data_IF_297257457124
#
_entry.id   IF_297257457124
#
_cell.length_a   1.000
_cell.length_b   1.000
_cell.length_c   1.000
_cell.angle_alpha   90.00
_cell.angle_beta   90.00
_cell.angle_gamma   90.00
#
_symmetry.space_group_name_H-M   'P 1'
#
loop_
_entity.id
_entity.type
_entity.pdbx_description
1 polymer ?
#
# COMPACT_ATOMS: atom_id res chain seq x y z
N UNK A 1 39.83 -34.08 8.11
CA UNK A 1 39.31 -32.68 8.94
C UNK A 1 38.57 -32.39 7.92
N UNK A 2 37.34 -32.41 8.35
CA UNK A 2 36.25 -31.55 7.45
C UNK A 2 36.50 -30.11 7.94
N UNK A 3 36.75 -29.24 6.96
CA UNK A 3 36.91 -27.96 7.17
C UNK A 3 34.99 -27.32 7.32
N UNK A 4 35.21 -26.92 8.59
CA UNK A 4 33.94 -26.54 9.07
C UNK A 4 33.32 -25.26 7.76
N UNK A 5 32.67 -25.39 6.99
CA UNK A 5 31.96 -24.60 6.26
C UNK A 5 31.52 -23.34 7.66
N UNK A 6 32.44 -21.82 7.35
CA UNK A 6 32.16 -20.55 8.09
C UNK A 6 30.46 -20.59 7.94
N UNK A 7 29.42 -20.35 8.74
CA UNK A 7 28.25 -20.09 9.06
C UNK A 7 28.01 -18.32 8.42
N UNK A 8 27.58 -18.72 7.41
CA UNK A 8 27.12 -17.47 6.93
C UNK A 8 25.65 -16.72 7.63
N UNK A 9 25.98 -15.55 8.08
CA UNK A 9 24.62 -15.27 8.45
C UNK A 9 23.54 -14.36 6.97
N UNK A 10 22.46 -14.99 7.30
CA UNK A 10 21.96 -14.56 5.95
C UNK A 10 20.33 -13.50 6.77
N UNK A 11 20.00 -12.62 5.93
CA UNK A 11 18.29 -12.54 6.06
C UNK A 11 17.50 -13.00 4.81
N UNK A 12 16.65 -13.21 5.78
CA UNK A 12 15.49 -13.78 5.14
C UNK A 12 14.17 -13.03 5.12
N UNK A 13 13.30 -12.73 4.13
CA UNK A 13 11.99 -12.38 3.82
C UNK A 13 11.02 -13.02 4.06
N UNK A 14 10.27 -12.65 4.91
CA UNK A 14 9.20 -13.11 4.95
C UNK A 14 7.40 -12.18 4.35
N UNK A 15 6.44 -12.97 3.76
CA UNK A 15 5.57 -12.48 3.37
C UNK A 15 4.59 -13.14 4.08
N UNK A 16 3.84 -12.31 5.14
CA UNK A 16 2.83 -12.80 5.80
C UNK A 16 1.48 -12.13 5.96
N UNK A 17 0.29 -13.34 6.05
CA UNK A 17 -0.68 -12.92 6.07
C UNK A 17 -1.57 -13.34 7.61
N UNK A 18 -2.32 -12.43 7.94
CA UNK A 18 -3.14 -12.72 9.21
C UNK A 18 -4.55 -12.52 9.39
N UNK A 19 -5.46 -13.20 10.22
CA UNK A 19 -6.71 -12.65 10.64
C UNK A 19 -6.42 -12.10 12.04
N UNK A 20 -6.25 -10.57 11.99
CA UNK A 20 -6.08 -9.92 13.32
C UNK A 20 -7.54 -9.85 14.12
N UNK A 21 -7.85 -10.67 14.36
CA UNK A 21 -8.93 -10.66 14.78
C UNK A 21 -8.83 -10.69 16.30
N UNK A 22 -7.89 -11.73 16.62
CA UNK A 22 -7.41 -12.14 18.19
C UNK A 22 -6.33 -11.82 18.97
N UNK A 23 -5.59 -10.33 17.83
CA UNK A 23 -4.06 -9.86 18.28
C UNK A 23 -4.68 -8.16 18.47
N UNK A 24 -3.45 -8.43 19.39
CA UNK A 24 -3.75 -6.66 19.82
C UNK A 24 -2.48 -6.23 18.73
N UNK A 25 -2.98 -6.32 17.75
CA UNK A 25 -2.17 -5.86 16.43
C UNK A 25 -0.67 -6.52 15.89
N UNK A 26 0.36 -5.86 14.91
CA UNK A 26 1.26 -6.52 14.89
C UNK A 26 2.38 -6.24 16.10
N UNK A 27 2.86 -5.05 16.49
CA UNK A 27 3.86 -4.58 17.45
C UNK A 27 4.00 -5.45 18.79
N UNK A 28 5.09 -6.13 18.88
CA UNK A 28 4.69 -6.68 20.69
C UNK A 28 4.50 -5.18 21.78
N UNK A 29 3.54 -6.07 22.57
CA UNK A 29 3.12 -4.87 23.80
C UNK A 29 2.69 -5.36 24.95
N UNK A 30 2.47 -5.08 25.80
CA UNK A 30 2.91 -6.03 27.21
C UNK A 30 0.93 -6.46 27.51
N UNK A 31 0.13 -5.91 26.64
CA UNK A 31 -1.44 -5.92 26.65
C UNK A 31 -1.71 -6.94 25.79
N UNK A 32 -1.57 -7.36 25.34
CA UNK A 32 -1.85 -8.76 25.01
C UNK A 32 -1.15 -9.60 23.65
N UNK A 33 -1.62 -10.85 22.88
CA UNK A 33 -0.97 -11.59 22.04
C UNK A 33 -0.79 -10.75 20.82
N UNK A 34 0.61 -10.58 20.27
CA UNK A 34 0.96 -10.08 18.91
C UNK A 34 0.99 -10.95 17.44
N UNK A 35 1.28 -10.61 16.49
CA UNK A 35 1.76 -10.87 15.37
C UNK A 35 2.94 -10.85 15.61
N UNK A 36 3.68 -10.11 15.52
CA UNK A 36 5.60 -10.46 15.99
C UNK A 36 5.72 -10.79 17.78
N UNK A 37 5.01 -11.55 18.12
CA UNK A 37 5.31 -11.87 19.45
C UNK A 37 5.11 -13.85 18.76
N UNK A 38 4.36 -14.21 18.21
CA UNK A 38 3.96 -15.39 17.93
C UNK A 38 5.16 -15.66 16.51
N UNK A 39 5.61 -14.91 15.75
CA UNK A 39 6.49 -15.20 14.69
C UNK A 39 7.95 -15.13 15.30
N UNK A 40 8.59 -14.20 16.22
CA UNK A 40 9.38 -14.40 17.09
C UNK A 40 9.59 -15.47 17.58
N UNK A 41 8.39 -15.92 18.52
CA UNK A 41 8.40 -17.61 19.30
C UNK A 41 8.39 -18.93 18.42
N UNK A 42 7.77 -18.66 17.10
CA UNK A 42 7.67 -19.80 16.27
C UNK A 42 9.04 -20.29 15.62
N UNK A 43 9.61 -18.87 15.48
CA UNK A 43 11.28 -19.25 14.60
C UNK A 43 11.46 -19.13 15.52
N UNK A 44 12.24 -19.03 16.83
CA UNK A 44 13.05 -18.79 17.67
C UNK A 44 12.88 -20.52 17.96
N UNK A 45 11.67 -21.37 17.49
CA UNK A 45 11.57 -22.65 18.01
C UNK A 45 11.72 -23.46 17.34
N UNK A 46 11.88 -22.89 15.97
CA UNK A 46 12.22 -23.63 14.56
C UNK A 46 13.68 -23.74 14.72
N UNK A 47 13.93 -22.84 14.58
CA UNK A 47 15.55 -21.99 13.90
C UNK A 47 16.48 -22.21 15.41
N UNK A 48 16.13 -22.64 16.57
CA UNK A 48 16.63 -22.88 17.62
C UNK A 48 17.71 -21.88 18.32
N UNK A 49 17.32 -20.62 17.48
CA UNK A 49 18.29 -19.78 17.85
C UNK A 49 17.38 -18.18 18.44
N UNK A 50 18.00 -17.53 18.80
CA UNK A 50 17.19 -16.28 18.99
C UNK A 50 16.68 -15.26 17.97
N UNK A 51 15.09 -14.98 16.98
CA UNK A 51 14.84 -14.34 16.66
C UNK A 51 14.18 -13.17 16.79
N UNK A 52 14.43 -12.21 16.09
CA UNK A 52 13.60 -10.80 16.21
C UNK A 52 12.68 -10.48 14.86
N UNK A 53 11.64 -10.52 15.06
CA UNK A 53 11.42 -9.70 13.50
C UNK A 53 11.59 -8.25 13.08
N UNK A 54 11.41 -8.01 12.04
CA UNK A 54 11.48 -6.73 11.65
C UNK A 54 10.46 -6.85 10.77
N UNK A 55 8.96 -6.01 11.21
CA UNK A 55 8.29 -5.94 10.55
C UNK A 55 8.18 -4.37 9.31
N UNK A 56 7.33 -4.43 8.22
CA UNK A 56 7.39 -3.13 7.64
C UNK A 56 5.82 -2.23 8.20
N UNK A 57 5.08 -3.17 7.94
CA UNK A 57 3.60 -2.13 8.53
C UNK A 57 3.09 -2.77 9.96
N UNK A 58 3.24 -1.54 10.76
CA UNK A 58 2.28 -1.59 11.96
C UNK A 58 0.75 -1.79 12.40
N UNK A 59 0.28 -2.85 12.22
CA UNK A 59 -1.55 -2.84 11.85
C UNK A 59 -1.71 -2.53 13.38
N UNK A 60 -3.29 -2.01 13.45
CA UNK A 60 -3.70 -1.90 14.76
C UNK A 60 -4.17 -3.05 15.63
N UNK A 61 -4.82 -3.22 16.63
CA UNK A 61 -5.10 -4.32 16.95
C UNK A 61 -6.62 -4.70 16.17
N UNK A 62 -7.05 -5.60 15.78
CA UNK A 62 -8.39 -6.15 14.85
C UNK A 62 -8.16 -6.00 13.37
N UNK A 63 -6.56 -5.35 12.99
CA UNK A 63 -6.79 -5.06 11.46
C UNK A 63 -6.03 -6.81 11.06
N UNK A 64 -6.59 -6.94 9.80
CA UNK A 64 -5.89 -7.97 8.84
C UNK A 64 -4.85 -7.70 8.07
N UNK A 65 -4.20 -8.76 7.44
CA UNK A 65 -3.10 -8.85 6.55
C UNK A 65 -3.28 -10.03 5.80
N UNK A 66 -3.42 -9.77 4.03
CA UNK A 66 -2.81 -10.77 3.07
C UNK A 66 -1.57 -10.34 2.61
N UNK A 67 -0.72 -9.39 3.43
CA UNK A 67 1.15 -9.32 2.41
C UNK A 67 1.36 -8.57 3.06
N UNK A 68 2.03 -8.63 4.51
CA UNK A 68 2.51 -8.15 5.54
C UNK A 68 4.05 -8.41 5.27
N UNK A 69 4.95 -7.38 4.81
CA UNK A 69 6.37 -8.24 5.20
C UNK A 69 7.22 -7.86 6.31
N UNK A 70 7.84 -9.05 6.68
CA UNK A 70 8.82 -8.87 7.35
C UNK A 70 10.73 -9.30 7.39
N UNK A 71 11.44 -9.08 8.15
CA UNK A 71 12.69 -9.67 7.90
C UNK A 71 13.49 -10.01 9.17
N UNK A 72 14.22 -11.17 9.27
CA UNK A 72 15.30 -11.43 10.38
C UNK A 72 16.54 -11.77 9.76
N UNK A 73 17.35 -12.02 10.27
CA UNK A 73 18.55 -12.77 10.71
C UNK A 73 18.76 -14.06 10.87
N UNK A 74 19.68 -14.93 10.11
CA UNK A 74 19.45 -16.47 10.78
C UNK A 74 21.37 -17.21 10.29
N UNK A 75 21.81 -18.00 10.53
CA UNK A 75 22.65 -18.20 11.01
C UNK A 75 22.27 -20.20 10.49
N UNK A 76 21.28 -20.57 10.72
CA UNK A 76 20.46 -21.65 10.51
C UNK A 76 20.53 -21.97 9.19
N UNK A 77 21.20 -23.34 8.52
CA UNK A 77 21.40 -24.20 7.21
C UNK A 77 20.12 -24.32 6.29
N UNK A 78 18.81 -24.33 7.03
CA UNK A 78 17.72 -24.26 6.24
C UNK A 78 17.61 -23.12 5.23
N UNK A 79 17.33 -23.76 3.75
CA UNK A 79 17.47 -22.91 3.16
C UNK A 79 15.90 -21.97 3.05
N UNK A 80 16.47 -20.51 2.80
CA UNK A 80 15.79 -19.47 3.34
C UNK A 80 13.86 -19.99 2.26
N UNK A 81 13.73 -20.46 1.26
CA UNK A 81 12.78 -21.27 0.57
C UNK A 81 12.02 -22.07 1.40
N UNK A 82 12.44 -22.32 1.90
CA UNK A 82 11.76 -23.97 2.21
C UNK A 82 11.38 -23.63 4.70
N UNK A 83 11.96 -21.89 5.02
CA UNK A 83 11.29 -21.59 6.19
C UNK A 83 9.79 -21.57 6.32
N UNK A 84 8.82 -21.04 5.32
CA UNK A 84 7.79 -20.43 5.08
C UNK A 84 7.18 -22.19 5.69
N UNK A 85 7.41 -22.76 4.62
CA UNK A 85 6.56 -24.61 4.82
C UNK A 85 7.11 -24.90 7.09
N UNK A 86 8.30 -24.89 6.96
CA UNK A 86 8.40 -25.46 7.76
C UNK A 86 7.56 -24.24 9.41
N UNK A 87 7.60 -23.37 9.51
CA UNK A 87 7.10 -22.47 10.11
C UNK A 87 5.82 -22.87 9.45
N UNK A 88 4.71 -22.42 8.92
CA UNK A 88 3.11 -23.43 9.02
C UNK A 88 2.91 -24.05 9.52
N UNK A 89 3.97 -25.22 9.61
CA UNK A 89 3.59 -26.26 10.76
C UNK A 89 3.27 -25.73 11.80
N UNK A 90 3.90 -25.18 12.62
CA UNK A 90 3.80 -24.40 14.29
C UNK A 90 2.94 -23.14 13.89
N UNK A 91 2.96 -22.56 13.04
CA UNK A 91 1.97 -21.48 13.00
C UNK A 91 0.37 -21.81 13.70
N UNK A 92 -0.08 -20.98 14.57
CA UNK A 92 -1.85 -21.04 14.50
C UNK A 92 -2.41 -20.80 12.96
N UNK A 93 -3.58 -21.12 13.07
CA UNK A 93 -3.87 -21.52 11.68
C UNK A 93 -4.41 -19.92 11.48
N UNK A 94 -4.40 -18.87 12.18
CA UNK A 94 -4.61 -17.45 11.77
C UNK A 94 -3.40 -16.71 11.28
N UNK A 95 -2.47 -16.99 11.46
CA UNK A 95 -1.04 -16.74 10.66
C UNK A 95 -0.39 -17.44 9.96
N UNK A 96 -0.38 -17.16 8.54
CA UNK A 96 0.66 -17.60 7.41
C UNK A 96 1.53 -16.85 7.29
N UNK A 97 2.42 -17.63 6.82
CA UNK A 97 3.89 -17.19 5.73
C UNK A 97 3.73 -17.75 4.34
N UNK A 98 3.59 -16.86 3.50
CA UNK A 98 3.12 -17.25 1.86
C UNK A 98 4.70 -17.28 1.62
N UNK A 99 5.42 -16.81 1.72
CA UNK A 99 6.38 -16.61 1.00
C UNK A 99 7.77 -16.45 1.71
N UNK A 100 8.86 -17.27 2.08
CA UNK A 100 10.14 -16.86 2.38
C UNK A 100 11.26 -16.76 1.62
N UNK A 101 12.52 -15.96 1.82
CA UNK A 101 13.68 -15.57 0.36
C UNK A 101 14.60 -15.44 1.19
N UNK A 102 15.86 -15.27 0.72
CA UNK A 102 16.84 -14.92 1.25
C UNK A 102 16.63 -13.29 0.38
N UNK A 103 17.24 -12.26 1.20
CA UNK A 103 17.33 -10.94 0.49
C UNK A 103 18.95 -10.32 1.38
N UNK A 104 19.17 -9.54 0.46
CA UNK A 104 20.56 -8.66 0.46
C UNK A 104 20.54 -8.43 2.20
N UNK A 105 21.94 -8.39 2.39
CA UNK A 105 21.67 -7.74 4.46
C UNK A 105 21.27 -6.75 4.83
N UNK A 106 21.25 -5.79 3.43
CA UNK A 106 21.54 -4.15 3.84
C UNK A 106 19.79 -3.88 3.37
N UNK A 107 18.58 -5.28 3.30
CA UNK A 107 17.73 -4.89 3.01
C UNK A 107 16.88 -4.77 4.19
N UNK A 108 16.11 -3.50 4.61
CA UNK A 108 15.19 -2.90 6.05
C UNK A 108 14.10 -2.67 5.16
N UNK A 109 13.02 -3.41 5.48
CA UNK A 109 11.71 -3.00 5.15
C UNK A 109 10.72 -1.93 5.53
N UNK A 110 11.11 -1.26 6.30
CA UNK A 110 10.81 0.21 6.45
C UNK A 110 11.55 1.72 5.91
N UNK A 111 12.48 1.20 5.38
CA UNK A 111 13.58 2.37 4.60
C UNK A 111 13.41 2.14 3.26
N UNK A 112 13.12 1.00 2.75
CA UNK A 112 12.38 1.59 1.34
C UNK A 112 11.68 1.63 0.75
N UNK A 113 11.40 2.65 -0.26
CA UNK A 113 10.28 3.17 -1.08
C UNK A 113 9.28 2.00 -1.31
N UNK A 114 8.00 1.98 -1.03
CA UNK A 114 7.20 1.07 -1.23
C UNK A 114 5.38 1.75 -1.45
N UNK A 115 4.74 1.25 -2.10
CA UNK A 115 3.50 1.36 -2.05
C UNK A 115 2.85 0.48 -1.26
N UNK A 116 2.04 1.10 -0.14
CA UNK A 116 1.15 0.02 0.71
C UNK A 116 -0.41 0.21 0.59
N UNK A 117 -1.17 -0.77 -0.04
CA UNK A 117 -2.30 -0.82 -0.55
C UNK A 117 -3.20 -1.78 0.94
N UNK A 118 -4.39 -1.04 0.99
CA UNK A 118 -5.57 -1.34 1.60
C UNK A 118 -6.95 -1.44 1.44
N UNK A 119 -7.33 -2.13 1.93
CA UNK A 119 -8.88 -2.58 1.75
C UNK A 119 -9.86 -1.99 2.91
N UNK A 120 -10.68 -1.78 3.16
CA UNK A 120 -11.93 -1.20 4.37
C UNK A 120 -12.94 -2.08 3.40
N UNK A 121 -13.25 -2.93 4.08
CA UNK A 121 -14.94 -3.60 3.56
C UNK A 121 -15.63 -3.19 4.75
N UNK A 122 -17.26 -2.81 4.13
CA UNK A 122 -18.49 -2.04 4.82
C UNK A 122 -19.74 -2.67 4.16
N UNK A 123 -20.19 -3.46 4.91
CA UNK A 123 -21.54 -3.98 4.82
C UNK A 123 -22.65 -3.28 4.73
N UNK A 124 -23.28 -2.90 3.63
CA UNK A 124 -24.16 -1.81 3.76
C UNK A 124 -25.56 -2.38 3.18
N UNK A 125 -25.94 -2.57 4.48
CA UNK A 125 -27.75 -3.20 4.61
C UNK A 125 -28.23 -3.13 5.71
N UNK A 126 -29.49 -3.49 5.81
CA UNK A 126 -30.24 -3.41 7.22
C UNK A 126 -30.24 -4.54 8.18
N UNK A 127 -29.85 -5.46 8.08
CA UNK A 127 -29.41 -6.61 8.60
C UNK A 127 -28.26 -7.07 8.41
N UNK A 128 -27.20 -7.42 9.68
CA UNK A 128 -25.80 -8.00 9.07
C UNK A 128 -25.86 -8.92 9.02
N UNK A 129 -24.73 -9.56 8.22
CA UNK A 129 -24.27 -10.72 7.91
C UNK A 129 -23.32 -11.37 8.86
N UNK A 130 -24.05 -12.46 9.43
CA UNK A 130 -22.64 -13.38 10.33
C UNK A 130 -21.76 -13.68 9.76
N UNK A 131 -22.00 -14.20 8.90
CA UNK A 131 -20.21 -14.72 7.94
C UNK A 131 -19.44 -13.28 7.70
N UNK A 132 -19.78 -12.31 7.74
CA UNK A 132 -19.08 -11.23 7.23
C UNK A 132 -18.25 -10.06 8.72
N UNK A 133 -18.79 -10.91 9.70
CA UNK A 133 -19.33 -10.25 11.25
C UNK A 133 -17.27 -9.70 11.35
N UNK A 134 -16.41 -10.70 11.10
CA UNK A 134 -14.85 -9.92 11.61
C UNK A 134 -14.38 -9.74 10.68
N UNK A 135 -14.66 -9.72 9.04
CA UNK A 135 -13.87 -8.73 7.78
C UNK A 135 -14.59 -8.02 7.43
N UNK A 136 -15.72 -7.05 7.97
CA UNK A 136 -16.31 -5.70 7.42
C UNK A 136 -16.74 -5.01 8.80
N UNK A 137 -16.97 -3.86 7.96
CA UNK A 137 -18.31 -2.86 9.22
C UNK A 137 -19.20 -3.01 8.43
N UNK A 138 -20.07 -3.34 9.20
CA UNK A 138 -21.62 -3.29 9.26
C UNK A 138 -22.15 -1.56 9.21
N UNK A 139 -22.94 -1.50 8.21
CA UNK A 139 -24.12 -0.02 7.99
C UNK A 139 -25.28 -0.25 7.82
N UNK A 140 -25.96 0.11 8.69
CA UNK A 140 -26.91 0.40 8.79
C UNK A 140 -27.65 0.95 8.29
N UNK A 141 -27.26 2.26 8.18
CA UNK A 141 -27.79 3.64 7.30
C UNK A 141 -27.52 2.98 5.74
N UNK A 142 -28.05 3.90 4.55
CA UNK A 142 -27.92 3.78 3.46
C UNK A 142 -26.81 4.79 2.90
N UNK A 143 -25.84 4.38 2.02
CA UNK A 143 -24.65 5.05 2.18
C UNK A 143 -24.85 5.28 0.42
N UNK A 144 -24.85 6.61 -0.22
CA UNK A 144 -24.39 7.17 -1.45
C UNK A 144 -22.79 7.11 -1.65
N UNK A 145 -23.18 6.42 -2.60
CA UNK A 145 -21.59 5.41 -2.91
C UNK A 145 -21.18 6.82 -3.74
N UNK A 146 -21.72 7.60 -4.77
CA UNK A 146 -21.01 8.63 -5.33
C UNK A 146 -21.09 9.59 -4.91
N UNK A 147 -21.25 9.97 -3.73
CA UNK A 147 -20.63 11.68 -2.67
C UNK A 147 -19.86 11.07 -2.38
N UNK A 148 -19.41 9.51 -1.50
CA UNK A 148 -17.93 8.88 -1.12
C UNK A 148 -17.00 9.08 -2.32
N UNK A 149 -17.14 8.56 -3.55
CA UNK A 149 -16.32 8.19 -4.33
C UNK A 149 -16.37 10.12 -4.57
N UNK A 150 -16.89 11.31 -4.58
CA UNK A 150 -16.91 12.58 -4.89
C UNK A 150 -15.95 12.91 -4.14
N UNK A 151 -15.97 12.42 -2.39
CA UNK A 151 -15.57 12.90 -1.35
C UNK A 151 -13.96 12.63 -1.50
N UNK A 152 -13.62 10.79 -1.99
CA UNK A 152 -12.61 10.34 -1.94
C UNK A 152 -11.63 10.98 -2.98
N UNK A 153 -11.91 12.12 -3.71
CA UNK A 153 -10.88 12.51 -4.70
C UNK A 153 -10.57 13.07 -4.12
N UNK A 154 -10.75 14.22 -2.94
CA UNK A 154 -10.04 15.32 -2.48
C UNK A 154 -8.93 14.58 -1.64
N UNK A 155 -9.02 13.05 -1.05
CA UNK A 155 -7.68 13.05 -0.79
C UNK A 155 -6.79 12.28 -1.37
N UNK A 156 -6.98 12.42 -2.65
CA UNK A 156 -5.84 11.70 -3.54
C UNK A 156 -4.28 12.74 -4.00
N UNK A 157 -3.37 12.64 -3.93
CA UNK A 157 -2.42 13.51 -3.71
C UNK A 157 -1.57 12.85 -2.63
N UNK A 158 -0.85 14.70 -3.09
CA UNK A 158 0.31 14.93 -1.78
C UNK A 158 -0.88 15.88 -0.56
N UNK A 159 -0.97 15.18 0.68
CA UNK A 159 -1.28 16.12 1.55
C UNK A 159 -0.85 16.39 2.92
N UNK A 160 -1.37 17.26 3.86
CA UNK A 160 -0.81 17.13 5.28
C UNK A 160 -2.33 16.02 6.23
N UNK A 161 -2.33 15.33 6.35
CA UNK A 161 -3.07 14.24 6.83
C UNK A 161 -3.08 14.54 8.48
N UNK A 162 -2.67 15.55 8.93
CA UNK A 162 -3.08 15.76 10.61
C UNK A 162 -4.45 14.77 10.82
N UNK A 163 -5.10 15.72 10.06
CA UNK A 163 -6.81 15.57 10.60
C UNK A 163 -7.34 14.23 10.51
N UNK A 164 -6.33 13.28 9.66
CA UNK A 164 -6.85 12.03 9.62
C UNK A 164 -6.02 11.03 10.58
N UNK A 165 -5.08 11.44 11.68
CA UNK A 165 -4.09 11.16 12.30
C UNK A 165 -4.69 11.08 13.74
N UNK A 166 -4.33 9.80 14.56
CA UNK A 166 -4.97 9.79 16.09
C UNK A 166 -3.73 10.15 17.10
N UNK A 167 -4.27 11.31 17.94
CA UNK A 167 -3.45 12.08 18.82
C UNK A 167 -1.86 11.36 19.43
N UNK A 168 -2.27 9.61 19.44
CA UNK A 168 -0.69 9.39 19.98
C UNK A 168 -0.17 8.52 18.67
N UNK A 169 -0.56 9.29 17.45
CA UNK A 169 0.79 8.81 16.71
C UNK A 169 2.34 9.64 17.15
N UNK A 170 2.78 8.81 16.94
CA UNK A 170 4.31 9.03 16.86
C UNK A 170 5.14 9.67 15.30
N UNK A 171 4.19 10.08 14.79
CA UNK A 171 5.29 10.61 13.22
C UNK A 171 4.87 12.10 13.46
N UNK A 172 6.33 12.71 13.57
CA UNK A 172 6.85 14.24 13.25
C UNK A 172 6.41 14.66 12.13
N UNK A 173 6.17 14.18 11.24
CA UNK A 173 5.92 14.81 9.44
C UNK A 173 4.50 13.86 9.18
N UNK A 174 3.26 14.60 8.93
CA UNK A 174 2.16 13.93 9.11
C UNK A 174 1.37 14.21 7.34
N UNK A 175 2.48 14.67 6.04
CA UNK A 175 2.45 14.73 5.23
C UNK A 175 2.50 13.13 4.43
N UNK A 176 1.51 12.80 3.76
CA UNK A 176 1.56 11.97 2.97
C UNK A 176 1.10 11.63 1.67
N UNK A 177 1.09 10.90 1.01
CA UNK A 177 0.91 10.67 -0.72
C UNK A 177 -0.38 9.37 -0.79
N UNK A 178 -1.50 9.57 -1.19
CA UNK A 178 -2.59 8.76 -1.63
C UNK A 178 -2.24 8.93 -3.05
N UNK A 179 -1.97 7.62 -3.72
CA UNK A 179 -2.06 7.05 -5.15
C UNK A 179 -3.17 7.04 -6.06
N UNK A 180 -3.72 6.53 -5.15
CA UNK A 180 -5.15 6.01 -5.38
C UNK A 180 -6.27 5.86 -4.22
N UNK A 181 -7.31 5.99 -4.68
CA UNK A 181 -8.78 5.70 -3.42
C UNK A 181 -9.75 5.66 -4.57
N UNK A 182 -10.06 4.28 -4.50
CA UNK A 182 -11.45 3.51 -4.91
C UNK A 182 -12.81 3.26 -4.13
N UNK A 183 -13.53 3.71 -4.33
CA UNK A 183 -15.04 3.30 -4.07
C UNK A 183 -15.95 2.33 -4.55
N UNK A 184 -15.87 1.11 -4.66
CA UNK A 184 -16.01 -0.27 -5.51
C UNK A 184 -17.49 -0.42 -4.69
N UNK A 185 -18.60 -0.60 -5.27
CA UNK A 185 -19.58 -1.38 -4.53
C UNK A 185 -20.29 -2.60 -5.34
N UNK A 186 -20.42 -3.99 -4.77
CA UNK A 186 -20.52 -5.52 -5.71
C UNK A 186 -22.06 -5.47 -4.43
N UNK A 187 -22.87 -5.04 -5.21
CA UNK A 187 -24.18 -5.96 -4.25
C UNK A 187 -24.23 -4.89 -2.86
N UNK A 188 -24.30 -5.96 -1.57
CA UNK A 188 -24.41 -5.31 -0.71
C UNK A 188 -22.72 -4.81 -0.12
N UNK A 189 -21.99 -5.16 -0.43
CA UNK A 189 -20.70 -4.55 -0.26
C UNK A 189 -20.20 -3.50 -0.69
N UNK A 190 -19.59 -3.02 0.26
CA UNK A 190 -18.65 -0.88 -0.39
C UNK A 190 -17.16 -1.69 0.10
N UNK A 191 -15.81 -1.36 -0.73
CA UNK A 191 -14.95 -1.96 -0.52
C UNK A 191 -14.32 -0.55 -1.10
N UNK A 192 -13.60 0.17 0.11
CA UNK A 192 -12.55 1.21 -0.31
C UNK A 192 -10.96 1.03 -0.25
N UNK A 193 -10.58 0.50 -1.43
CA UNK A 193 -9.29 0.24 -1.68
C UNK A 193 -8.22 1.93 -1.54
N UNK A 194 -7.41 1.52 -1.07
CA UNK A 194 -6.39 2.77 -0.78
C UNK A 194 -5.24 2.59 -1.06
N UNK A 195 -4.11 2.90 -1.86
CA UNK A 195 -2.90 2.94 -2.32
C UNK A 195 -2.01 4.11 -1.87
N UNK A 196 -0.88 4.28 -1.07
CA UNK A 196 -0.27 5.11 -0.89
C UNK A 196 1.44 4.81 -0.33
N UNK A 197 2.27 6.02 -0.33
CA UNK A 197 3.69 5.68 0.20
C UNK A 197 3.59 5.43 1.80
N UNK A 198 2.43 6.04 2.40
CA UNK A 198 2.58 5.61 3.94
C UNK A 198 1.22 6.07 4.53
N UNK A 199 0.80 5.57 5.66
CA UNK A 199 0.07 5.73 6.07
C UNK A 199 0.06 6.19 7.63
N UNK A 200 -0.73 7.21 8.28
CA UNK A 200 -0.61 7.98 9.49
C UNK A 200 -1.09 6.70 10.59
N UNK A 201 -1.28 6.87 11.79
CA UNK A 201 -1.85 5.82 12.83
C UNK A 201 -3.33 6.21 12.62
N UNK A 202 -4.18 4.97 12.19
CA UNK A 202 -5.71 4.90 12.34
C UNK A 202 -6.23 5.68 10.81
N UNK A 203 -4.83 5.87 10.05
CA UNK A 203 -5.26 6.59 9.29
C UNK A 203 -6.45 6.68 8.12
N UNK A 204 -6.13 5.13 7.60
CA UNK A 204 -7.36 4.66 6.62
C UNK A 204 -8.63 4.30 7.37
N UNK A 205 -8.57 4.22 8.59
CA UNK A 205 -9.89 4.12 9.26
C UNK A 205 -11.15 4.88 9.43
N UNK A 206 -10.06 6.49 9.70
CA UNK A 206 -10.49 7.81 10.09
C UNK A 206 -10.95 7.99 8.58
N UNK A 207 -10.62 8.14 7.14
CA UNK A 207 -10.88 8.20 5.85
C UNK A 207 -12.17 7.64 5.86
N UNK A 208 -11.57 5.90 5.99
CA UNK A 208 -13.28 5.11 6.51
C UNK A 208 -14.54 5.73 6.75
N UNK A 209 -14.60 6.14 8.07
CA UNK A 209 -15.08 6.61 8.70
C UNK A 209 -15.80 7.88 8.21
N UNK A 210 -14.85 8.91 7.68
CA UNK A 210 -15.03 10.20 7.40
C UNK A 210 -16.48 10.25 5.78
N UNK A 211 -15.87 9.02 4.93
CA UNK A 211 -16.42 9.41 3.69
C UNK A 211 -17.72 8.15 4.28
N UNK A 212 -18.22 7.25 5.13
CA UNK A 212 -19.11 6.99 5.33
C UNK A 212 -20.12 8.34 6.04
N UNK A 213 -19.32 9.12 6.65
CA UNK A 213 -20.39 10.39 6.90
C UNK A 213 -21.14 11.15 5.67
N UNK A 214 -19.70 11.19 4.44
CA UNK A 214 -20.44 12.09 3.40
C UNK A 214 -21.56 11.05 2.78
N UNK A 215 -21.44 9.63 2.95
CA UNK A 215 -22.69 8.68 2.09
C UNK A 215 -23.21 8.82 2.75
N UNK A 216 -23.73 8.78 4.24
CA UNK A 216 -24.94 9.14 4.96
C UNK A 216 -25.37 10.79 4.70
N UNK A 217 -25.19 11.35 3.75
CA UNK A 217 -25.20 13.00 3.93
C UNK A 217 -25.49 13.73 4.74
N UNK A 218 -24.08 13.18 6.17
CA UNK A 218 -24.25 13.78 7.23
C UNK A 218 -22.88 15.10 6.74
N UNK A 219 -22.08 14.76 6.20
CA UNK A 219 -20.88 15.82 5.44
C UNK A 219 -21.45 15.72 4.09
N UNK A 220 -21.29 17.19 3.17
CA UNK A 220 -21.11 17.57 1.56
C UNK A 220 -19.76 16.64 1.08
N UNK A 221 -19.27 16.45 0.34
CA UNK A 221 -18.43 15.64 -0.33
C UNK A 221 -16.93 16.45 -0.07
N UNK A 222 -17.26 18.25 -0.38
CA UNK A 222 -16.15 18.90 -0.43
C UNK A 222 -15.92 19.31 0.95
N UNK A 223 -16.45 19.06 1.66
CA UNK A 223 -16.07 18.79 3.36
C UNK A 223 -15.12 18.76 3.77
N UNK A 224 -14.49 17.37 2.74
CA UNK A 224 -12.86 16.36 2.65
C UNK A 224 -11.92 17.53 2.43
N UNK A 225 -12.47 18.27 2.19
CA UNK A 225 -11.38 19.35 1.57
C UNK A 225 -11.15 20.42 2.93
N UNK A 226 -12.04 20.70 3.37
CA UNK A 226 -12.20 21.04 4.80
C UNK A 226 -11.51 21.42 6.09
N UNK A 227 -11.47 19.61 6.32
CA UNK A 227 -11.28 18.74 6.79
C UNK A 227 -9.78 18.57 6.58
N UNK A 228 -9.21 18.43 5.33
CA UNK A 228 -7.68 18.55 5.33
C UNK A 228 -6.98 19.75 5.83
N UNK A 229 -7.57 20.94 5.16
CA UNK A 229 -7.10 22.37 5.52
C UNK A 229 -7.09 22.47 7.28
N UNK A 230 -8.43 22.53 7.68
CA UNK A 230 -8.32 22.19 9.54
C UNK A 230 -7.28 21.90 10.20
N UNK A 231 -6.52 20.97 9.79
CA UNK A 231 -5.25 19.83 10.53
C UNK A 231 -5.44 19.77 11.73
N UNK A 232 -6.58 19.14 11.94
CA UNK A 232 -7.52 19.26 13.52
C UNK A 232 -8.44 17.64 13.68
N UNK A 233 -7.78 16.89 14.31
CA UNK A 233 -8.47 15.05 14.02
C UNK A 233 -10.17 15.77 14.32
N UNK A 234 -10.28 16.38 15.00
CA UNK A 234 -11.70 16.49 15.62
C UNK A 234 -12.95 17.23 14.37
N UNK A 235 -12.01 17.53 13.34
CA UNK A 235 -13.09 18.07 12.22
C UNK A 235 -13.25 16.79 11.06
N UNK A 236 -12.28 15.23 11.31
CA UNK A 236 -12.98 14.72 10.56
C UNK A 236 -13.83 13.61 11.30
N UNK A 237 -14.35 13.11 10.50
CA UNK A 237 -15.07 11.45 11.01
C UNK A 237 -14.85 10.66 12.06
N UNK A 238 -15.73 9.93 12.51
CA UNK A 238 -15.02 9.01 13.84
C UNK A 238 -14.20 7.85 12.78
N UNK A 239 -13.56 7.24 14.23
CA UNK A 239 -12.57 5.94 13.46
C UNK A 239 -13.56 4.96 13.25
N UNK A 240 -13.81 4.11 12.20
CA UNK A 240 -13.84 2.81 11.93
C UNK A 240 -13.47 2.16 12.44
N UNK A 241 -14.30 0.71 12.95
CA UNK A 241 -14.08 -0.28 13.24
C UNK A 241 -12.83 -1.37 12.52
N UNK A 242 -11.59 -2.00 13.38
CA UNK A 242 -10.74 -2.29 12.72
C UNK A 242 -11.05 -3.23 11.82
N UNK A 243 -11.79 -4.35 12.47
CA UNK A 243 -11.93 -5.47 11.78
C UNK A 243 -12.30 -5.33 10.00
N UNK A 244 -12.89 -4.09 9.73
CA UNK A 244 -13.15 -4.00 8.16
C UNK A 244 -11.45 -3.75 7.38
N UNK A 245 -10.86 -3.35 8.23
CA UNK A 245 -9.51 -3.22 7.23
C UNK A 245 -8.54 -4.37 7.20
N UNK A 246 -8.21 -3.92 6.03
CA UNK A 246 -7.05 -5.42 5.50
C UNK A 246 -5.75 -4.74 5.03
N UNK A 247 -4.93 -5.10 5.33
CA UNK A 247 -3.58 -4.73 4.52
C UNK A 247 -3.09 -5.79 3.21
N UNK A 248 -3.27 -5.11 2.41
CA UNK A 248 -3.35 -6.10 1.06
C UNK A 248 -1.93 -6.40 0.61
N UNK A 249 -1.49 -5.32 0.31
CA UNK A 249 0.12 -5.65 -0.31
C UNK A 249 1.07 -4.33 -0.05
N UNK A 250 2.57 -4.61 0.37
CA UNK A 250 3.55 -3.82 0.11
C UNK A 250 4.10 -4.04 -1.12
N UNK A 251 4.52 -3.21 -1.85
CA UNK A 251 4.94 -3.32 -3.61
C UNK A 251 6.19 -2.63 -3.07
N UNK A 252 7.38 -3.00 -3.58
CA UNK A 252 9.20 -2.37 -3.06
C UNK A 252 9.49 -1.95 -4.44
N UNK A 253 9.67 -0.36 -4.82
CA UNK A 253 10.48 -0.27 -5.80
C UNK A 253 11.41 -0.74 -6.56
N UNK A 254 12.78 -1.59 -5.79
CA UNK A 254 13.76 -1.96 -5.96
C UNK A 254 12.94 -3.48 -6.61
N UNK A 255 12.07 -4.01 -6.16
CA UNK A 255 11.84 -5.43 -6.60
C UNK A 255 10.83 -5.38 -7.65
N UNK A 256 10.01 -4.44 -8.14
CA UNK A 256 9.09 -4.09 -8.88
C UNK A 256 10.33 -3.95 -10.34
N UNK A 257 11.29 -3.02 -10.10
CA UNK A 257 12.63 -2.78 -11.19
C UNK A 257 13.29 -3.70 -11.56
N UNK A 258 13.18 -4.81 -10.26
CA UNK A 258 13.98 -6.12 -10.41
C UNK A 258 13.27 -7.28 -11.67
N UNK A 259 11.67 -6.83 -11.52
CA UNK A 259 10.82 -7.95 -11.94
C UNK A 259 10.58 -7.40 -13.51
N UNK A 260 10.76 -6.16 -13.48
CA UNK A 260 10.48 -5.30 -14.77
C UNK A 260 11.64 -5.47 -15.74
N UNK A 261 12.86 -5.70 -15.33
CA UNK A 261 14.27 -5.78 -15.69
C UNK A 261 14.70 -7.16 -15.80
N UNK A 262 14.20 -8.37 -14.88
CA UNK A 262 14.79 -9.60 -15.15
C UNK A 262 13.94 -10.62 -16.26
N UNK A 263 12.78 -9.78 -16.99
CA UNK A 263 12.10 -10.83 -17.47
C UNK A 263 12.16 -10.29 -19.00
N UNK A 264 12.95 -10.54 -19.81
CA UNK A 264 13.57 -10.59 -21.38
C UNK A 264 12.49 -10.75 -22.22
N UNK A 265 11.38 -10.24 -21.62
CA UNK A 265 9.93 -10.05 -22.68
C UNK A 265 9.19 -8.67 -22.84
N UNK A 266 9.05 -8.68 -24.47
CA UNK A 266 8.56 -7.48 -24.89
C UNK A 266 8.02 -6.52 -24.07
N UNK A 267 9.06 -5.32 -24.08
CA UNK A 267 8.56 -4.05 -23.37
C UNK A 267 7.33 -3.17 -24.06
N UNK A 268 6.22 -3.28 -23.78
CA UNK A 268 5.68 -2.18 -24.37
C UNK A 268 5.15 -0.77 -24.84
N UNK A 269 5.84 0.07 -23.31
CA UNK A 269 5.93 1.32 -22.89
C UNK A 269 7.14 1.28 -22.23
N UNK A 270 7.48 2.80 -22.50
CA UNK A 270 8.91 3.83 -21.90
C UNK A 270 8.07 5.02 -21.17
N UNK A 271 8.00 5.02 -19.99
CA UNK A 271 7.86 5.70 -19.40
C UNK A 271 9.20 7.26 -19.06
N UNK A 272 8.93 8.54 -19.50
CA UNK A 272 9.89 9.38 -19.65
C UNK A 272 9.59 10.43 -18.66
N UNK A 273 10.42 11.01 -17.60
CA UNK A 273 10.36 12.43 -16.94
C UNK A 273 11.20 13.34 -17.85
N UNK A 274 10.37 14.40 -17.92
CA UNK A 274 11.05 15.52 -18.38
C UNK A 274 11.60 16.63 -17.52
N UNK A 275 12.77 16.94 -17.13
CA UNK A 275 13.47 17.16 -15.93
C UNK A 275 13.67 18.81 -16.80
N UNK A 276 13.57 19.63 -15.57
CA UNK A 276 14.05 21.32 -16.34
C UNK A 276 14.93 21.35 -15.82
N UNK A 277 15.96 21.01 -16.39
CA UNK A 277 18.02 21.89 -15.84
C UNK A 277 17.50 23.06 -16.81
N UNK A 278 18.68 23.80 -15.94
CA UNK A 278 18.62 25.25 -15.48
C UNK A 278 18.73 26.40 -17.35
N UNK A 279 18.96 25.64 -18.46
CA UNK A 279 19.21 25.64 -20.04
C UNK A 279 18.30 24.80 -20.54
N UNK A 280 17.95 24.07 -20.41
CA UNK A 280 17.02 22.96 -21.50
C UNK A 280 16.39 22.41 -20.58
N UNK A 281 15.71 21.10 -21.76
CA UNK A 281 14.96 20.11 -20.87
C UNK A 281 15.49 18.96 -21.04
N UNK A 282 15.65 18.08 -20.14
CA UNK A 282 16.09 16.44 -20.34
C UNK A 282 15.46 15.43 -19.89
N UNK A 283 15.45 14.69 -20.94
CA UNK A 283 14.17 13.50 -21.12
C UNK A 283 15.39 12.31 -20.31
N UNK A 284 14.38 12.05 -18.87
CA UNK A 284 14.96 10.84 -18.06
C UNK A 284 14.47 9.76 -18.37
N UNK A 285 14.91 8.77 -18.47
CA UNK A 285 14.30 7.45 -18.94
C UNK A 285 13.24 6.97 -17.06
N UNK A 286 12.51 6.59 -17.17
CA UNK A 286 11.90 6.31 -15.48
C UNK A 286 11.77 4.53 -15.62
N UNK A 287 10.92 4.66 -16.28
CA UNK A 287 10.56 2.90 -16.54
C UNK A 287 10.25 2.16 -17.74
N UNK A 288 10.26 1.20 -17.51
CA UNK A 288 10.12 0.08 -19.10
C UNK A 288 9.26 -1.02 -18.25
N UNK A 289 8.09 -1.06 -19.15
CA UNK A 289 6.79 -1.82 -18.36
C UNK A 289 6.04 -2.54 -19.48
N UNK A 290 5.27 -3.53 -18.68
CA UNK A 290 4.21 -4.05 -20.00
C UNK A 290 2.83 -3.89 -19.76
N UNK A 291 2.15 -4.01 -20.69
CA UNK A 291 0.42 -3.17 -20.58
C UNK A 291 -0.10 -3.65 -19.77
N UNK A 292 -0.02 -4.71 -18.70
CA UNK A 292 -0.75 -4.92 -17.59
C UNK A 292 -0.37 -4.24 -16.12
N UNK A 293 1.07 -4.01 -16.14
CA UNK A 293 2.20 -2.94 -15.46
C UNK A 293 1.56 -1.52 -15.94
N UNK A 294 1.34 -1.23 -16.93
CA UNK A 294 1.39 0.08 -16.98
C UNK A 294 0.32 1.23 -16.60
N UNK A 295 -0.63 1.26 -16.36
CA UNK A 295 -1.46 1.93 -15.70
C UNK A 295 -1.02 2.19 -14.10
N UNK A 296 -0.50 0.88 -13.45
CA UNK A 296 -0.15 1.29 -11.57
C UNK A 296 1.09 1.82 -12.06
N UNK A 297 2.49 1.69 -12.86
CA UNK A 297 3.44 2.75 -12.90
C UNK A 297 3.66 3.87 -13.17
N UNK A 298 2.25 4.21 -13.98
CA UNK A 298 2.05 5.41 -15.00
C UNK A 298 1.62 6.54 -13.80
N UNK A 299 0.69 6.02 -12.98
CA UNK A 299 0.06 6.68 -11.59
C UNK A 299 1.26 7.13 -10.69
N UNK A 300 2.13 5.79 -10.58
CA UNK A 300 3.42 6.35 -9.92
C UNK A 300 4.48 7.08 -10.36
N UNK A 301 4.95 7.06 -12.07
CA UNK A 301 5.82 8.11 -11.98
C UNK A 301 5.13 9.68 -12.37
N UNK A 302 4.07 9.25 -12.68
CA UNK A 302 3.65 10.94 -12.71
C UNK A 302 3.56 11.76 -11.49
N UNK A 303 3.20 10.81 -10.23
CA UNK A 303 3.07 11.67 -8.92
C UNK A 303 4.70 11.90 -8.24
N UNK A 304 5.58 10.69 -8.87
CA UNK A 304 6.61 11.45 -8.67
C UNK A 304 7.38 12.68 -8.96
N UNK A 305 7.05 12.39 -10.62
CA UNK A 305 7.30 13.42 -11.79
C UNK A 305 7.06 14.94 -11.17
N UNK A 306 5.92 15.37 -11.14
CA UNK A 306 5.13 16.69 -10.02
C UNK A 306 5.73 16.92 -9.11
N UNK A 307 6.17 16.14 -8.29
CA UNK A 307 7.31 16.00 -6.97
C UNK A 307 8.36 16.99 -7.16
N UNK A 308 8.77 16.11 -8.22
CA UNK A 308 10.17 16.57 -8.58
C UNK A 308 10.46 17.89 -9.69
N UNK A 309 9.05 18.57 -9.57
CA UNK A 309 8.99 19.44 -10.33
C UNK A 309 8.90 19.30 -12.01
N UNK A 310 8.32 18.29 -12.59
CA UNK A 310 8.19 17.71 -13.74
C UNK A 310 6.93 18.44 -14.53
N UNK A 311 7.26 19.38 -15.54
CA UNK A 311 6.07 19.68 -16.17
C UNK A 311 5.36 18.73 -16.82
N UNK A 312 6.05 17.44 -17.44
CA UNK A 312 5.50 16.67 -18.18
C UNK A 312 6.04 15.23 -17.98
N UNK A 313 4.90 13.87 -17.96
CA UNK A 313 5.63 12.66 -18.03
C UNK A 313 5.21 12.16 -19.45
N UNK A 314 6.05 11.51 -20.23
CA UNK A 314 5.55 11.33 -21.83
C UNK A 314 6.12 9.67 -21.42
N UNK A 315 5.13 8.93 -22.50
CA UNK A 315 4.56 7.46 -22.41
C UNK A 315 5.27 7.30 -23.94
N UNK A 316 5.97 6.49 -24.10
CA UNK A 316 6.10 6.24 -25.57
C UNK A 316 6.14 4.32 -25.93
N UNK A 317 5.40 4.01 -26.95
CA UNK A 317 4.95 2.82 -27.16
C UNK A 317 5.88 2.38 -27.83
N UNK A 318 6.46 1.15 -27.81
CA UNK A 318 7.49 0.42 -28.68
C UNK A 318 7.62 0.12 -30.37
N UNK A 319 6.64 0.17 -30.55
CA UNK A 319 5.81 0.19 -31.85
C UNK A 319 6.11 1.24 -32.33
N UNK A 320 5.92 2.51 -31.74
CA UNK A 320 5.98 3.75 -32.64
C UNK A 320 5.03 4.53 -32.62
N UNK A 321 3.74 3.98 -32.70
CA UNK A 321 2.48 3.93 -32.90
C UNK A 321 1.57 4.73 -31.84
N UNK A 322 2.10 6.17 -31.42
CA UNK A 322 1.28 6.99 -31.13
C UNK A 322 -0.45 7.03 -30.27
N UNK A 323 -0.79 5.65 -29.80
CA UNK A 323 -1.94 5.59 -29.58
C UNK A 323 -2.43 6.71 -28.94
N UNK A 324 -3.50 6.86 -28.74
CA UNK A 324 -4.27 7.92 -27.70
C UNK A 324 -4.17 6.90 -26.69
N UNK A 325 -4.28 6.64 -25.59
CA UNK A 325 -5.04 6.09 -23.95
C UNK A 325 -5.82 6.50 -24.30
N UNK A 326 -7.18 6.54 -24.48
CA UNK A 326 -8.56 6.63 -24.41
C UNK A 326 -8.43 6.94 -22.90
N UNK A 327 -8.66 8.59 -22.89
CA UNK A 327 -8.76 9.68 -21.24
C UNK A 327 -9.05 8.82 -20.08
N UNK A 328 -8.89 7.81 -19.34
CA UNK A 328 -8.78 7.62 -18.08
C UNK A 328 -8.28 9.08 -17.69
N UNK A 329 -9.39 10.19 -16.58
CA UNK A 329 -8.92 11.09 -15.64
C UNK A 329 -8.03 10.46 -14.38
N UNK A 330 -6.71 10.47 -14.84
CA UNK A 330 -5.94 10.24 -13.58
C UNK A 330 -5.87 11.47 -12.35
N UNK A 331 -6.75 11.54 -11.61
CA UNK A 331 -6.79 13.08 -11.11
C UNK A 331 -6.74 14.10 -11.62
N UNK A 332 -5.88 15.39 -11.18
CA UNK A 332 -5.70 16.47 -11.98
C UNK A 332 -4.85 16.09 -13.84
N UNK A 333 -4.48 14.65 -14.06
CA UNK A 333 -3.93 14.72 -15.34
C UNK A 333 -4.81 14.27 -16.66
N UNK A 334 -4.75 14.60 -17.77
CA UNK A 334 -5.20 14.46 -18.47
C UNK A 334 -4.15 13.42 -19.65
N UNK A 335 -4.07 12.77 -20.36
CA UNK A 335 -3.23 12.23 -21.09
C UNK A 335 -3.28 12.67 -22.43
N UNK A 336 -2.52 13.31 -23.22
CA UNK A 336 -2.68 13.83 -24.54
C UNK A 336 -1.67 13.31 -25.35
N UNK A 337 -1.51 12.73 -27.00
CA UNK A 337 -0.52 12.76 -27.92
C UNK A 337 -0.10 13.90 -27.94
N UNK A 338 1.75 13.69 -27.75
CA UNK A 338 2.37 14.88 -28.57
C UNK A 338 2.18 14.90 -29.69
N UNK A 339 1.59 15.58 -30.93
CA UNK A 339 1.90 15.64 -32.54
C UNK A 339 3.23 15.94 -33.11
N UNK A 340 4.11 16.17 -32.45
CA UNK A 340 5.71 16.18 -32.84
C UNK A 340 6.91 15.11 -32.39
N UNK A 341 6.35 14.46 -31.22
CA UNK A 341 7.56 13.96 -30.33
C UNK A 341 7.37 12.31 -29.94
N UNK A 342 6.24 11.66 -31.22
CA UNK A 342 6.29 10.15 -31.27
C UNK A 342 5.64 9.58 -29.82
N UNK A 343 4.72 10.22 -28.92
CA UNK A 343 4.66 10.21 -27.55
C UNK A 343 3.47 10.05 -27.02
N UNK A 344 3.48 9.98 -25.64
CA UNK A 344 2.32 10.37 -25.26
C UNK A 344 2.49 11.52 -24.00
N UNK A 345 1.95 12.47 -23.71
CA UNK A 345 2.11 13.18 -22.56
C UNK A 345 0.99 13.77 -21.66
N UNK A 346 1.69 13.91 -20.20
CA UNK A 346 0.31 14.27 -19.38
C UNK A 346 0.53 15.08 -19.10
N UNK A 347 -0.71 16.43 -19.16
CA UNK A 347 -0.50 17.41 -18.62
C UNK A 347 -1.55 17.47 -17.57
N UNK A 348 -1.06 18.80 -16.28
CA UNK A 348 -2.07 19.19 -15.64
C UNK A 348 -3.06 19.44 -16.35
N UNK A 349 -4.40 19.58 -15.50
CA UNK A 349 -5.41 19.78 -15.91
C UNK A 349 -6.09 21.64 -15.55
#
# INVERSE_FOLDING_TARGET
MKQGKKERMKRVKLIVAYDGTNYCGWQIQRNGITIEEVLNKTLTGLLKEPIAVIGASRTDSGVHSEGNVAVFDTENRMPADKICFALNQRLPEDIRVLESREVSPDYHPRKQNCIKTYEYKIVNRKIEVPTMRLYSHFCYYPLDVEKMREGAAYLVGEHDFKSFCSPRGQAEETVRTIYRLDVIKTGDLITLRISGSGFLYNMVRIIAGTLMKVGMGAYPPAHVEEILDARDRRAAGPKAAAKGLTLVSLEYETELEKQIQGENKEWKYTLFQDEIVSRGKARLLIHRCRQEDFERLLIRTVHQAVRNGALRVYVRDEEGDGRIIPGKPYGFYVFQAAAEDEGWYVTEK
#
